data_IF_656940663770
#
_entry.id   IF_656940663770
#
_cell.length_a   1.000
_cell.length_b   1.000
_cell.length_c   1.000
_cell.angle_alpha   90.00
_cell.angle_beta   90.00
_cell.angle_gamma   90.00
#
_symmetry.space_group_name_H-M   'P 1'
#
loop_
_entity.id
_entity.type
_entity.pdbx_description
1 polymer ?
#
# COMPACT_ATOMS: atom_id res chain seq x y z
N UNK A 1 -28.85 -28.91 -48.42
CA UNK A 1 -27.78 -27.92 -49.42
C UNK A 1 -27.70 -26.73 -48.44
N UNK A 2 -26.46 -26.62 -47.90
CA UNK A 2 -26.06 -25.01 -47.82
C UNK A 2 -24.48 -25.28 -49.01
N UNK A 3 -24.25 -24.21 -49.43
CA UNK A 3 -23.44 -24.20 -51.03
C UNK A 3 -22.03 -23.93 -50.25
N UNK A 4 -21.13 -25.48 -50.65
CA UNK A 4 -20.18 -24.87 -50.60
C UNK A 4 -19.67 -23.88 -51.75
N UNK A 5 -18.61 -22.71 -51.55
CA UNK A 5 -18.17 -21.39 -51.74
C UNK A 5 -16.47 -22.00 -51.79
N UNK A 6 -16.12 -21.54 -52.82
CA UNK A 6 -14.11 -21.95 -52.82
C UNK A 6 -13.51 -20.61 -52.83
N UNK A 7 -12.48 -20.32 -52.30
CA UNK A 7 -11.62 -19.50 -52.33
C UNK A 7 -9.76 -19.39 -51.79
N UNK A 8 -9.14 -19.38 -52.52
CA UNK A 8 -7.43 -20.12 -52.56
C UNK A 8 -6.47 -19.15 -51.55
N UNK A 9 -5.52 -19.53 -51.62
CA UNK A 9 -4.60 -19.07 -50.45
C UNK A 9 -3.60 -17.92 -51.02
N UNK A 10 -4.14 -17.29 -50.05
CA UNK A 10 -3.38 -15.91 -49.84
C UNK A 10 -3.14 -15.97 -48.45
N UNK A 11 -1.38 -16.04 -48.30
CA UNK A 11 -0.52 -15.86 -47.45
C UNK A 11 -0.85 -14.51 -46.42
N UNK A 12 -2.12 -14.24 -46.22
CA UNK A 12 -1.41 -13.02 -45.20
C UNK A 12 -1.85 -13.55 -43.48
N UNK A 13 -0.21 -13.89 -43.12
CA UNK A 13 0.19 -13.96 -42.13
C UNK A 13 -0.27 -12.82 -40.59
N UNK A 14 -1.10 -12.35 -40.93
CA UNK A 14 -1.54 -11.36 -40.03
C UNK A 14 -1.94 -11.61 -38.49
N UNK A 15 -0.90 -11.83 -37.56
CA UNK A 15 -1.03 -11.55 -36.67
C UNK A 15 -2.79 -11.46 -35.73
N UNK A 16 -3.18 -11.88 -35.24
CA UNK A 16 -4.83 -12.18 -34.72
C UNK A 16 -4.72 -12.23 -33.35
N UNK A 17 -5.42 -11.26 -32.73
CA UNK A 17 -5.80 -11.85 -30.99
C UNK A 17 -6.97 -13.07 -30.71
N UNK A 18 -6.67 -14.19 -30.23
CA UNK A 18 -7.72 -15.14 -30.28
C UNK A 18 -8.72 -14.93 -29.55
N UNK A 19 -9.07 -13.69 -28.64
CA UNK A 19 -10.10 -13.24 -28.00
C UNK A 19 -10.86 -12.51 -28.52
N UNK A 20 -10.73 -11.67 -29.20
CA UNK A 20 -11.67 -10.58 -29.61
C UNK A 20 -11.39 -10.22 -31.22
N UNK A 21 -10.21 -11.39 -32.04
CA UNK A 21 -9.87 -11.66 -33.60
C UNK A 21 -9.83 -10.03 -34.04
N UNK A 22 -9.16 -8.91 -33.10
CA UNK A 22 -8.34 -7.99 -33.86
C UNK A 22 -7.26 -8.41 -34.05
N UNK A 23 -6.56 -7.83 -35.60
CA UNK A 23 -5.45 -7.99 -35.92
C UNK A 23 -4.40 -6.63 -35.62
N UNK A 24 -3.26 -7.12 -35.38
CA UNK A 24 -2.24 -6.35 -34.90
C UNK A 24 -1.97 -4.69 -34.80
N UNK A 25 -2.69 -4.22 -36.22
CA UNK A 25 -2.57 -2.89 -36.80
C UNK A 25 -4.01 -1.96 -36.05
N UNK A 26 -4.89 -2.99 -34.92
CA UNK A 26 -6.11 -2.43 -34.48
C UNK A 26 -6.03 -2.42 -33.28
N UNK A 27 -4.69 -3.30 -32.57
CA UNK A 27 -4.55 -2.83 -31.04
C UNK A 27 -3.01 -2.18 -30.73
N UNK A 28 -2.65 -1.56 -29.32
CA UNK A 28 -1.66 -0.78 -29.06
C UNK A 28 -0.62 -2.08 -29.09
N UNK A 29 -1.02 -3.30 -28.53
CA UNK A 29 0.24 -4.31 -28.03
C UNK A 29 -0.38 -5.39 -28.43
N UNK A 30 0.08 -6.61 -28.74
CA UNK A 30 -0.49 -7.99 -29.11
C UNK A 30 0.79 -8.78 -28.78
N UNK A 31 0.44 -9.59 -27.80
CA UNK A 31 1.19 -10.34 -27.02
C UNK A 31 1.12 -11.81 -27.54
N UNK A 32 2.19 -12.50 -27.99
CA UNK A 32 2.08 -13.73 -28.51
C UNK A 32 2.18 -15.18 -27.51
N UNK A 33 1.70 -15.75 -27.01
CA UNK A 33 1.84 -17.18 -26.17
C UNK A 33 2.21 -18.68 -26.91
N UNK A 34 2.24 -19.53 -25.89
CA UNK A 34 2.93 -20.78 -26.53
C UNK A 34 1.31 -21.41 -27.42
N UNK A 35 2.18 -22.26 -28.56
CA UNK A 35 0.88 -22.37 -29.09
C UNK A 35 0.19 -21.71 -30.56
N UNK A 36 0.38 -20.38 -30.14
CA UNK A 36 0.35 -19.82 -31.71
C UNK A 36 -1.02 -18.74 -31.31
N UNK A 37 -1.12 -19.09 -29.99
CA UNK A 37 -2.65 -18.30 -29.16
C UNK A 37 -1.81 -16.53 -29.30
N UNK A 38 -3.01 -16.00 -29.53
CA UNK A 38 -2.20 -14.21 -29.23
C UNK A 38 -3.62 -13.62 -28.56
N UNK A 39 -2.97 -12.59 -27.52
CA UNK A 39 -3.82 -11.61 -27.04
C UNK A 39 -3.67 -10.36 -27.15
N UNK A 40 -4.10 -9.38 -27.25
CA UNK A 40 -4.24 -7.86 -27.05
C UNK A 40 -4.48 -7.59 -25.57
N UNK A 41 -3.67 -6.40 -25.36
CA UNK A 41 -3.69 -4.94 -24.26
C UNK A 41 -5.18 -5.35 -23.94
N UNK A 42 -6.23 -4.67 -24.88
CA UNK A 42 -7.45 -4.40 -24.59
C UNK A 42 -8.06 -5.96 -24.12
N UNK A 43 -7.90 -6.85 -24.34
CA UNK A 43 -7.99 -8.31 -23.86
C UNK A 43 -7.81 -8.63 -22.20
N UNK A 44 -6.45 -8.10 -22.32
CA UNK A 44 -5.89 -8.25 -20.91
C UNK A 44 -6.73 -7.61 -20.17
N UNK A 45 -6.83 -6.48 -20.05
CA UNK A 45 -7.74 -5.26 -19.78
C UNK A 45 -9.06 -5.62 -19.19
N UNK A 46 -9.86 -6.17 -20.21
CA UNK A 46 -11.38 -6.85 -19.98
C UNK A 46 -11.57 -8.09 -19.07
N UNK A 47 -9.99 -8.83 -19.47
CA UNK A 47 -10.04 -10.32 -18.45
C UNK A 47 -9.71 -9.93 -17.02
N UNK A 48 -9.36 -9.12 -17.00
CA UNK A 48 -8.57 -8.97 -15.30
C UNK A 48 -9.62 -8.07 -15.15
N UNK A 49 -10.70 -7.19 -15.53
CA UNK A 49 -11.68 -6.44 -15.06
C UNK A 49 -12.75 -7.33 -14.43
N UNK A 50 -12.83 -8.70 -15.27
CA UNK A 50 -14.09 -9.68 -15.44
C UNK A 50 -13.90 -11.11 -13.86
N UNK A 51 -12.19 -10.93 -13.61
CA UNK A 51 -11.48 -11.41 -13.03
C UNK A 51 -11.84 -11.03 -11.10
N UNK A 52 -11.73 -9.86 -11.62
CA UNK A 52 -11.68 -8.58 -10.29
C UNK A 52 -13.23 -8.27 -10.20
N UNK A 53 -13.98 -8.96 -10.68
CA UNK A 53 -15.56 -8.62 -10.42
C UNK A 53 -15.96 -10.14 -9.75
N UNK A 54 -15.28 -11.05 -10.41
CA UNK A 54 -15.66 -12.31 -10.05
C UNK A 54 -15.26 -12.50 -8.46
N UNK A 55 -14.09 -11.85 -8.19
CA UNK A 55 -13.98 -11.90 -6.56
C UNK A 55 -14.63 -11.76 -5.33
N UNK A 56 -15.42 -10.63 -6.32
CA UNK A 56 -16.23 -9.24 -5.31
C UNK A 56 -17.39 -9.77 -5.20
N UNK A 57 -18.33 -11.27 -6.12
CA UNK A 57 -19.23 -11.51 -5.96
C UNK A 57 -19.03 -13.10 -5.28
N UNK A 58 -18.18 -13.48 -4.47
CA UNK A 58 -17.98 -14.44 -3.62
C UNK A 58 -17.58 -13.31 -2.21
N UNK A 59 -17.65 -12.76 -2.15
CA UNK A 59 -16.96 -11.73 -0.73
C UNK A 59 -18.25 -10.93 0.23
N UNK A 60 -19.32 -11.36 0.54
CA UNK A 60 -20.02 -11.31 1.63
C UNK A 60 -19.43 -12.17 2.79
N UNK A 61 -18.12 -12.40 2.74
CA UNK A 61 -17.92 -12.87 4.10
C UNK A 61 -16.57 -12.54 4.42
N UNK A 62 -16.33 -10.80 5.27
CA UNK A 62 -15.13 -10.33 5.72
C UNK A 62 -14.16 -9.41 4.43
N UNK A 63 -14.25 -8.65 3.70
CA UNK A 63 -13.42 -8.28 3.61
C UNK A 63 -12.01 -8.39 4.40
N UNK A 64 -11.12 -9.20 3.99
CA UNK A 64 -9.49 -8.62 4.37
C UNK A 64 -8.87 -7.94 3.28
N UNK A 65 -9.30 -6.59 3.78
CA UNK A 65 -8.48 -5.60 2.39
C UNK A 65 -6.97 -6.18 2.09
N UNK A 66 -7.03 -6.03 0.90
CA UNK A 66 -5.07 -6.45 0.30
C UNK A 66 -4.53 -5.59 1.12
N UNK A 67 -3.32 -6.08 2.33
CA UNK A 67 -2.37 -5.31 3.02
C UNK A 67 -1.65 -4.88 1.78
N UNK A 68 -2.21 -3.35 0.82
CA UNK A 68 -1.10 -2.44 0.32
C UNK A 68 -0.14 -2.20 1.70
N UNK A 69 1.26 -2.60 1.56
CA UNK A 69 2.22 -2.08 1.98
C UNK A 69 2.16 -1.11 2.86
N UNK A 70 2.04 -0.88 4.31
CA UNK A 70 1.90 0.48 4.84
C UNK A 70 2.17 1.85 4.41
N UNK A 71 3.55 1.72 3.57
CA UNK A 71 4.42 2.88 3.37
C UNK A 71 4.85 2.65 2.08
N UNK A 72 4.68 2.61 0.79
CA UNK A 72 5.56 2.03 -0.03
C UNK A 72 6.94 2.37 -0.65
N UNK A 73 6.93 3.89 0.19
CA UNK A 73 8.47 4.78 0.25
C UNK A 73 8.44 5.22 1.48
N UNK A 74 9.40 4.52 2.68
CA UNK A 74 9.88 5.08 3.95
C UNK A 74 10.18 6.60 3.94
N UNK A 75 9.99 7.13 4.29
CA UNK A 75 10.96 8.58 4.47
C UNK A 75 11.46 8.61 5.21
N UNK A 76 12.83 9.68 4.75
CA UNK A 76 13.86 9.52 5.63
C UNK A 76 13.72 10.10 6.72
N UNK A 77 14.68 9.70 7.86
CA UNK A 77 14.79 10.92 8.95
C UNK A 77 14.97 12.27 8.92
N UNK A 78 15.37 12.57 8.12
CA UNK A 78 16.00 14.33 7.39
C UNK A 78 14.77 14.46 6.94
N UNK A 79 13.45 14.11 5.83
CA UNK A 79 12.48 14.41 5.35
C UNK A 79 11.16 14.33 6.01
N UNK A 80 11.39 13.36 7.17
CA UNK A 80 10.41 13.71 8.48
C UNK A 80 10.98 14.81 9.26
N UNK A 81 12.01 15.15 9.75
CA UNK A 81 12.58 16.18 9.82
C UNK A 81 12.10 17.96 9.77
N UNK A 82 12.11 17.85 8.34
CA UNK A 82 11.96 18.47 7.56
C UNK A 82 10.56 19.09 7.49
N UNK A 83 9.73 18.26 7.35
CA UNK A 83 8.52 18.46 7.39
C UNK A 83 7.86 18.69 8.47
N UNK A 84 8.34 18.20 9.81
CA UNK A 84 8.05 18.75 11.12
C UNK A 84 8.56 19.91 11.39
N UNK A 85 9.09 20.57 10.85
CA UNK A 85 9.92 21.84 10.46
C UNK A 85 9.26 23.07 10.22
N UNK A 86 8.30 22.25 8.85
CA UNK A 86 7.08 23.08 8.71
C UNK A 86 6.36 23.78 9.19
N UNK A 87 5.58 23.24 10.17
CA UNK A 87 4.69 23.43 11.28
C UNK A 87 5.10 23.49 12.63
N UNK A 88 6.03 23.12 12.99
CA UNK A 88 6.33 23.55 14.60
C UNK A 88 8.15 24.03 14.80
N UNK A 89 7.84 25.31 15.32
CA UNK A 89 8.80 25.95 15.11
C UNK A 89 9.98 25.50 16.55
N UNK A 90 10.88 25.62 16.58
CA UNK A 90 12.21 25.11 17.54
C UNK A 90 11.56 23.39 17.81
N UNK A 91 11.57 22.66 19.04
CA UNK A 91 11.69 21.55 19.85
C UNK A 91 12.70 20.85 18.80
N UNK A 92 14.06 20.74 18.46
CA UNK A 92 14.87 19.77 17.83
C UNK A 92 15.13 18.75 18.17
N UNK A 93 15.13 18.81 19.45
CA UNK A 93 15.17 17.58 20.14
C UNK A 93 14.12 16.59 20.18
N UNK A 94 13.49 17.08 20.11
CA UNK A 94 11.96 16.14 19.62
C UNK A 94 11.38 15.67 18.28
N UNK A 95 11.92 16.84 17.54
CA UNK A 95 12.14 16.39 16.10
C UNK A 95 12.87 15.38 15.52
N UNK A 96 13.76 15.25 15.84
CA UNK A 96 15.08 14.28 15.74
C UNK A 96 14.77 12.97 16.36
N UNK A 97 14.29 13.06 17.09
CA UNK A 97 14.05 11.75 18.48
C UNK A 97 12.54 11.24 17.67
N UNK A 98 11.64 11.95 17.18
CA UNK A 98 10.35 11.25 16.28
C UNK A 98 10.43 11.00 15.23
N UNK A 99 11.74 11.27 14.71
CA UNK A 99 11.78 11.16 13.35
C UNK A 99 12.97 9.86 12.85
N UNK A 100 13.52 9.88 14.17
CA UNK A 100 14.32 8.37 13.65
C UNK A 100 13.23 7.56 14.63
N UNK A 101 12.83 7.22 15.91
CA UNK A 101 12.31 6.71 16.50
C UNK A 101 10.99 6.16 14.99
N UNK A 102 10.18 6.97 14.29
CA UNK A 102 9.21 6.67 13.47
C UNK A 102 9.70 6.06 11.88
N UNK A 103 10.67 6.27 11.62
CA UNK A 103 11.53 5.65 10.45
C UNK A 103 11.83 4.38 10.89
N UNK A 104 12.38 4.15 12.21
CA UNK A 104 12.98 2.59 13.02
C UNK A 104 11.15 1.56 12.61
N UNK A 105 10.66 2.48 13.46
CA UNK A 105 8.88 1.91 13.61
C UNK A 105 8.31 0.87 12.22
N UNK A 106 8.48 2.23 10.84
CA UNK A 106 7.87 1.53 9.74
C UNK A 106 9.25 0.75 9.09
N UNK A 107 10.52 0.88 9.14
CA UNK A 107 11.58 -0.10 8.67
C UNK A 107 11.55 -1.04 9.73
N UNK A 108 10.98 -1.44 10.85
CA UNK A 108 10.89 -2.68 11.13
C UNK A 108 9.60 -3.62 11.01
N UNK A 109 8.68 -2.69 10.60
CA UNK A 109 6.80 -3.28 10.07
C UNK A 109 7.37 -3.92 8.60
N UNK A 110 8.36 -3.16 8.09
CA UNK A 110 8.36 -3.24 6.53
C UNK A 110 9.22 -4.59 6.49
N UNK A 111 10.33 -4.73 7.37
CA UNK A 111 11.23 -5.93 7.20
C UNK A 111 10.61 -7.10 7.77
N UNK A 112 9.40 -7.52 8.84
CA UNK A 112 9.07 -8.05 9.20
C UNK A 112 8.13 -8.84 8.21
N UNK A 113 7.94 -8.44 6.97
CA UNK A 113 7.41 -9.23 6.04
C UNK A 113 7.74 -10.05 4.83
N UNK A 114 9.45 -9.77 4.74
CA UNK A 114 10.51 -10.16 3.89
C UNK A 114 10.99 -11.39 4.42
N UNK A 115 10.65 -12.28 3.71
CA UNK A 115 11.96 -13.36 3.50
C UNK A 115 12.95 -12.61 3.45
N UNK A 116 13.88 -12.76 4.09
CA UNK A 116 15.22 -12.49 4.61
C UNK A 116 16.58 -12.49 3.37
N UNK A 117 16.99 -11.23 2.75
CA UNK A 117 17.63 -11.20 2.14
C UNK A 117 18.96 -11.69 2.62
N UNK A 118 19.66 -13.07 1.93
CA UNK A 118 21.02 -13.61 2.46
C UNK A 118 22.01 -12.91 2.31
N UNK A 119 22.02 -12.18 3.47
CA UNK A 119 23.22 -11.67 4.01
C UNK A 119 23.77 -10.17 4.80
N UNK A 120 22.64 -9.84 5.44
CA UNK A 120 22.34 -9.00 6.78
C UNK A 120 22.24 -9.46 7.80
N UNK A 121 23.07 -8.90 8.70
CA UNK A 121 22.97 -9.60 10.48
C UNK A 121 21.26 -9.52 10.33
N UNK A 122 21.02 -10.13 11.50
CA UNK A 122 19.65 -9.58 11.45
C UNK A 122 19.45 -8.81 13.19
N UNK A 123 19.20 -7.52 12.75
CA UNK A 123 19.65 -6.64 13.71
C UNK A 123 18.20 -6.62 14.50
N UNK A 124 17.61 -6.54 15.34
CA UNK A 124 16.76 -7.24 16.35
C UNK A 124 16.15 -5.56 16.34
N UNK A 125 15.56 -4.98 15.63
CA UNK A 125 14.77 -3.78 15.92
C UNK A 125 13.83 -3.41 17.03
N UNK A 126 14.39 -3.10 18.28
CA UNK A 126 13.38 -3.05 19.34
C UNK A 126 12.06 -1.99 19.00
N UNK A 127 10.68 -1.96 19.79
CA UNK A 127 9.71 -1.10 19.77
C UNK A 127 10.20 0.03 20.52
N UNK A 128 10.07 1.41 19.58
CA UNK A 128 10.43 2.58 20.07
C UNK A 128 9.37 3.52 20.48
N UNK A 129 8.83 3.29 21.75
CA UNK A 129 8.08 4.23 22.27
C UNK A 129 8.76 5.57 22.23
N UNK A 130 7.77 6.33 22.20
CA UNK A 130 7.93 7.97 22.56
C UNK A 130 7.26 9.09 23.61
N UNK A 131 8.07 9.40 24.71
CA UNK A 131 7.70 10.09 25.86
C UNK A 131 7.76 11.64 25.58
N UNK A 132 6.76 12.48 25.46
CA UNK A 132 6.84 13.81 24.86
C UNK A 132 6.62 14.69 26.02
N UNK A 133 7.94 14.95 26.82
CA UNK A 133 7.38 16.01 28.37
C UNK A 133 7.87 17.62 27.57
N UNK A 134 7.32 18.54 28.37
CA UNK A 134 7.28 20.32 28.29
C UNK A 134 6.07 20.58 28.37
N UNK A 135 6.33 22.22 29.11
CA UNK A 135 4.78 22.85 29.64
C UNK A 135 3.65 22.51 28.23
N UNK A 136 2.66 23.40 28.81
CA UNK A 136 1.54 23.13 27.89
C UNK A 136 1.55 24.31 26.88
N UNK A 137 1.10 24.19 25.99
CA UNK A 137 0.96 24.39 24.81
C UNK A 137 2.11 25.11 23.98
N UNK A 138 3.51 24.08 23.78
CA UNK A 138 4.37 24.05 23.54
C UNK A 138 4.80 22.92 22.02
N UNK A 139 3.06 22.62 21.60
CA UNK A 139 3.08 22.07 20.19
C UNK A 139 3.18 20.59 20.54
N UNK A 140 3.07 19.68 21.45
CA UNK A 140 3.44 18.72 21.87
C UNK A 140 2.61 17.10 20.29
N UNK A 141 1.28 18.04 21.09
CA UNK A 141 0.03 17.45 20.34
C UNK A 141 0.19 17.31 18.79
N UNK A 142 0.33 19.14 18.66
CA UNK A 142 0.93 19.38 17.14
C UNK A 142 1.88 18.17 16.38
N UNK A 143 2.75 17.73 16.80
CA UNK A 143 4.13 17.42 16.33
C UNK A 143 3.04 16.32 16.04
N UNK A 144 2.46 15.22 16.67
CA UNK A 144 1.89 13.56 16.71
C UNK A 144 0.88 13.56 15.45
N UNK A 145 0.28 14.94 15.66
CA UNK A 145 -0.87 15.42 14.76
C UNK A 145 -0.26 15.71 13.13
N UNK A 146 0.91 16.17 12.99
CA UNK A 146 1.39 16.82 12.27
C UNK A 146 2.30 15.76 11.23
N UNK A 147 2.67 14.80 11.95
CA UNK A 147 3.64 13.15 11.68
C UNK A 147 2.34 12.27 10.91
N UNK A 148 0.98 12.32 11.91
CA UNK A 148 0.16 11.34 11.44
C UNK A 148 -0.75 11.56 10.33
N UNK A 149 -0.81 12.88 9.93
CA UNK A 149 -0.90 13.81 8.33
C UNK A 149 0.47 13.39 7.52
N UNK A 150 1.22 13.96 7.55
CA UNK A 150 2.36 13.49 6.46
C UNK A 150 2.37 12.10 6.40
N UNK A 151 2.67 11.23 6.93
CA UNK A 151 2.57 9.63 6.60
C UNK A 151 1.57 8.90 6.45
N UNK A 152 0.07 9.70 6.47
CA UNK A 152 -1.15 8.96 5.73
C UNK A 152 -1.50 7.84 6.79
N UNK A 153 -1.42 7.68 7.65
CA UNK A 153 -1.65 6.97 8.74
C UNK A 153 -2.14 6.69 9.70
N UNK A 154 -2.99 6.14 10.38
CA UNK A 154 -4.45 5.76 11.18
C UNK A 154 -3.26 6.80 12.65
N UNK A 155 -4.40 7.27 12.90
CA UNK A 155 -3.55 8.07 14.01
C UNK A 155 -4.94 8.54 15.01
N UNK A 156 -4.84 7.34 16.39
CA UNK A 156 -5.56 7.56 17.45
C UNK A 156 -5.21 8.40 18.64
N UNK A 157 -5.75 9.36 19.26
CA UNK A 157 -5.59 10.30 20.34
C UNK A 157 -6.50 10.09 21.28
N UNK A 158 -6.04 9.50 22.67
CA UNK A 158 -6.60 8.98 24.06
C UNK A 158 -6.06 10.21 24.73
N UNK A 159 -6.88 10.58 25.96
CA UNK A 159 -6.84 11.02 27.11
C UNK A 159 -6.52 10.17 28.21
N UNK A 160 -5.37 9.98 29.12
CA UNK A 160 -5.21 8.95 30.18
C UNK A 160 -6.05 9.17 31.47
N UNK A 161 -6.69 10.36 31.18
CA UNK A 161 -6.68 11.10 32.68
C UNK A 161 -8.95 10.17 32.51
N UNK A 162 -9.13 9.76 31.02
CA UNK A 162 -10.46 9.13 30.59
C UNK A 162 -10.36 7.59 31.13
N UNK A 163 -8.88 7.27 30.88
CA UNK A 163 -8.58 5.55 31.19
C UNK A 163 -9.11 5.52 32.79
N UNK A 164 -9.87 4.03 33.10
CA UNK A 164 -9.87 3.75 34.57
C UNK A 164 -9.19 2.27 34.47
N UNK A 165 -8.77 1.63 35.46
CA UNK A 165 -8.71 0.07 35.67
C UNK A 165 -9.99 -0.69 35.28
N UNK A 166 -9.39 -1.62 34.74
CA UNK A 166 -10.38 -2.37 34.08
C UNK A 166 -11.58 -2.90 35.04
N UNK A 167 -12.82 -2.93 34.54
CA UNK A 167 -13.67 -3.31 35.68
C UNK A 167 -14.22 -1.81 36.57
N UNK A 168 -13.72 -0.36 36.68
CA UNK A 168 -14.08 0.53 37.18
C UNK A 168 -15.24 1.05 36.13
N UNK A 169 -15.77 2.29 36.70
CA UNK A 169 -16.64 2.99 35.56
C UNK A 169 -15.92 4.34 34.99
N UNK A 170 -15.74 3.76 33.82
CA UNK A 170 -14.58 4.38 32.67
C UNK A 170 -14.69 3.64 31.11
N UNK A 171 -13.80 4.57 30.40
CA UNK A 171 -13.05 4.12 28.91
C UNK A 171 -12.23 2.97 29.06
N UNK A 172 -12.25 2.06 28.60
CA UNK A 172 -11.47 0.61 28.31
C UNK A 172 -10.27 1.05 27.31
N UNK A 173 -9.74 0.49 27.88
CA UNK A 173 -8.21 0.54 26.32
C UNK A 173 -8.33 0.03 24.93
N UNK A 174 -9.35 -0.77 25.41
CA UNK A 174 -9.53 -1.54 24.00
C UNK A 174 -10.53 -0.85 23.18
N UNK A 175 -11.29 -0.01 23.70
CA UNK A 175 -12.27 0.88 22.84
C UNK A 175 -11.84 2.52 22.04
N UNK A 176 -10.35 2.38 22.28
CA UNK A 176 -9.76 3.81 21.74
C UNK A 176 -8.89 2.90 20.50
#
# INVERSE_FOLDING_TARGET
MPSFDQGGPGFSNEMHCSFCGKSRSQVSKLIAGPGGVFICDECVHACTDMIDEADVDAAEAVEEAPEEAPIKNLPTPHEIYDELSQYVMGQEQAKRAMSVAVYNHYRRILSGNDEVSEGEEEVEIAKSNILLLGPTGTGKTLLAQTLARFLEVPFAIADATTLTEAGYVGEDVENI
#
